data_IF_550804639111
#
_entry.id   IF_550804639111
#
_cell.length_a   1.000
_cell.length_b   1.000
_cell.length_c   1.000
_cell.angle_alpha   90.00
_cell.angle_beta   90.00
_cell.angle_gamma   90.00
#
_symmetry.space_group_name_H-M   'P 1'
#
loop_
_entity.id
_entity.type
_entity.pdbx_description
1 polymer ?
#
# COMPACT_ATOMS: atom_id res chain seq x y z
N UNK A 1 -47.42 -28.47 -8.25
CA UNK A 1 -47.50 -27.20 -7.21
C UNK A 1 -45.98 -26.41 -7.71
N UNK A 2 -45.70 -25.38 -8.19
CA UNK A 2 -44.29 -24.32 -8.04
C UNK A 2 -44.04 -23.40 -6.68
N UNK A 3 -43.14 -24.17 -6.21
CA UNK A 3 -42.13 -23.28 -4.88
C UNK A 3 -42.02 -22.26 -5.77
N UNK A 4 -42.53 -20.87 -5.48
CA UNK A 4 -42.10 -19.60 -4.97
C UNK A 4 -40.26 -19.40 -4.56
N UNK A 5 -39.37 -18.64 -5.33
CA UNK A 5 -39.05 -17.34 -4.81
C UNK A 5 -37.56 -17.34 -3.85
N UNK A 6 -37.32 -17.87 -4.03
CA UNK A 6 -35.62 -17.75 -3.04
C UNK A 6 -34.67 -16.63 -4.23
N UNK A 7 -34.70 -16.08 -5.03
CA UNK A 7 -34.40 -14.84 -5.83
C UNK A 7 -34.16 -13.35 -5.41
N UNK A 8 -35.40 -13.22 -4.72
CA UNK A 8 -35.54 -12.07 -3.39
C UNK A 8 -34.02 -11.30 -2.77
N UNK A 9 -33.96 -12.50 -1.47
CA UNK A 9 -33.53 -12.61 -0.64
C UNK A 9 -31.90 -11.79 -0.96
N UNK A 10 -31.10 -12.93 -1.57
CA UNK A 10 -30.24 -12.33 -2.40
C UNK A 10 -29.97 -10.76 -3.22
N UNK A 11 -30.94 -10.32 -3.66
CA UNK A 11 -31.05 -9.06 -4.33
C UNK A 11 -30.75 -8.25 -3.55
N UNK A 12 -31.37 -8.08 -2.31
CA UNK A 12 -31.55 -7.24 -1.25
C UNK A 12 -30.46 -7.33 -0.18
N UNK A 13 -29.63 -8.58 0.12
CA UNK A 13 -28.29 -8.35 0.56
C UNK A 13 -27.41 -8.10 -0.48
N UNK A 14 -27.47 -8.31 -1.76
CA UNK A 14 -26.66 -7.69 -2.82
C UNK A 14 -26.68 -5.91 -2.64
N UNK A 15 -28.09 -6.03 -2.71
CA UNK A 15 -27.93 -3.81 -2.51
C UNK A 15 -27.47 -3.41 -0.94
N UNK A 16 -27.83 -4.50 -0.31
CA UNK A 16 -27.08 -3.51 1.37
C UNK A 16 -25.68 -4.25 1.46
N UNK A 17 -25.12 -4.70 0.89
CA UNK A 17 -23.77 -4.62 0.74
C UNK A 17 -23.22 -3.64 -0.13
N UNK A 18 -23.96 -3.73 -1.41
CA UNK A 18 -23.40 -2.89 -2.16
C UNK A 18 -23.81 -1.35 -1.84
N UNK A 19 -24.64 -0.93 -0.91
CA UNK A 19 -24.77 0.23 -0.24
C UNK A 19 -24.04 0.11 0.58
N UNK A 20 -23.49 -0.75 1.69
CA UNK A 20 -22.49 -0.44 2.95
C UNK A 20 -20.55 -0.57 2.05
N UNK A 21 -20.66 -1.12 0.85
CA UNK A 21 -19.41 -1.18 -0.02
C UNK A 21 -19.10 0.25 -0.40
N UNK A 22 -20.59 0.84 -1.20
CA UNK A 22 -20.22 2.44 -1.49
C UNK A 22 -19.78 3.32 -0.55
N UNK A 23 -20.55 3.35 0.73
CA UNK A 23 -20.51 4.19 1.35
C UNK A 23 -18.97 4.09 2.11
N UNK A 24 -18.59 2.58 2.20
CA UNK A 24 -17.14 2.49 2.94
C UNK A 24 -16.21 2.99 1.66
N UNK A 25 -16.10 3.13 0.60
CA UNK A 25 -15.17 3.20 -0.06
C UNK A 25 -15.17 4.74 -0.82
N UNK A 26 -16.65 5.03 -0.98
CA UNK A 26 -17.08 6.31 -1.39
C UNK A 26 -16.99 7.46 -0.25
N UNK A 27 -17.37 7.04 1.22
CA UNK A 27 -17.43 7.82 1.99
C UNK A 27 -15.71 8.36 2.57
N UNK A 28 -15.00 7.36 2.60
CA UNK A 28 -13.33 6.98 3.17
C UNK A 28 -12.31 7.94 1.78
N UNK A 29 -13.08 8.20 0.39
CA UNK A 29 -12.03 8.68 -0.51
C UNK A 29 -12.65 10.53 -0.08
N UNK A 30 -13.57 11.01 0.40
CA UNK A 30 -14.18 12.08 0.39
C UNK A 30 -13.72 13.06 1.51
N UNK A 31 -13.61 12.14 2.97
CA UNK A 31 -13.38 13.10 4.34
C UNK A 31 -11.63 13.09 4.57
N UNK A 32 -11.28 14.16 4.24
CA UNK A 32 -10.05 14.77 4.85
C UNK A 32 -9.42 14.18 5.80
N UNK A 33 -10.18 13.67 6.87
CA UNK A 33 -9.78 13.36 8.29
C UNK A 33 -9.44 11.62 7.82
N UNK A 34 -10.04 10.71 7.16
CA UNK A 34 -10.11 9.56 6.97
C UNK A 34 -8.48 9.41 6.17
N UNK A 35 -8.47 9.95 5.18
CA UNK A 35 -7.42 9.54 3.97
C UNK A 35 -5.95 9.87 5.10
N UNK A 36 -5.65 10.60 5.88
CA UNK A 36 -4.20 10.63 6.84
C UNK A 36 -4.66 9.43 7.47
N UNK A 37 -5.39 8.84 8.65
CA UNK A 37 -5.76 7.95 8.80
C UNK A 37 -4.90 6.53 8.31
N UNK A 38 -5.92 6.38 7.51
CA UNK A 38 -5.66 5.35 6.61
C UNK A 38 -4.60 5.35 5.27
N UNK A 39 -3.59 6.19 5.31
CA UNK A 39 -3.02 6.72 4.24
C UNK A 39 -1.51 6.82 5.09
N UNK A 40 -1.68 8.21 5.80
CA UNK A 40 -0.22 8.46 6.52
C UNK A 40 0.19 10.24 6.19
N UNK A 41 -0.89 9.82 4.64
CA UNK A 41 -1.02 11.37 3.73
C UNK A 41 -2.24 12.12 3.90
N UNK A 42 -1.81 13.72 4.04
CA UNK A 42 -3.06 14.32 3.85
C UNK A 42 -3.34 14.09 2.51
N UNK A 43 -5.01 14.85 2.31
CA UNK A 43 -5.95 14.48 0.66
C UNK A 43 -4.98 15.04 -0.30
N UNK A 44 -4.35 16.51 0.42
CA UNK A 44 -3.36 17.24 -1.16
C UNK A 44 -2.08 16.47 -1.35
N UNK A 45 -1.35 15.75 -0.53
CA UNK A 45 -0.11 15.42 -0.67
C UNK A 45 -0.28 13.87 -1.16
N UNK A 46 -1.71 13.04 -0.72
CA UNK A 46 -1.88 12.01 -1.82
C UNK A 46 -2.16 12.59 -3.07
N UNK A 47 -2.91 13.30 -4.00
CA UNK A 47 -2.54 13.51 -4.77
C UNK A 47 -1.73 14.15 -5.97
N UNK A 48 -1.15 14.38 -4.94
CA UNK A 48 0.43 15.50 -5.12
C UNK A 48 1.58 13.82 -5.50
N UNK A 49 1.90 12.79 -4.75
CA UNK A 49 2.03 11.45 -4.91
C UNK A 49 1.45 10.70 -6.11
N UNK A 50 0.09 10.93 -6.15
CA UNK A 50 -0.22 9.65 -7.49
C UNK A 50 -0.66 11.11 -8.59
N UNK A 51 -0.36 12.38 -8.75
CA UNK A 51 0.30 13.15 -10.14
C UNK A 51 1.61 12.68 -10.43
N UNK A 52 2.15 12.69 -9.35
CA UNK A 52 3.73 11.94 -9.66
C UNK A 52 4.04 10.63 -10.44
N UNK A 53 2.96 9.87 -9.87
CA UNK A 53 3.39 8.74 -9.95
C UNK A 53 2.19 8.42 -11.80
N UNK A 54 1.62 9.21 -11.46
CA UNK A 54 0.61 8.94 -12.91
C UNK A 54 1.35 9.25 -14.65
N UNK A 55 2.28 10.37 -13.96
CA UNK A 55 3.34 10.49 -15.28
C UNK A 55 4.18 8.88 -15.56
N UNK A 56 4.55 8.08 -14.73
CA UNK A 56 5.08 7.39 -14.32
C UNK A 56 4.01 5.81 -14.75
N UNK A 57 3.04 6.31 -14.66
CA UNK A 57 2.52 4.55 -14.92
C UNK A 57 2.05 4.13 -16.04
N UNK A 58 2.18 5.12 -17.06
CA UNK A 58 2.16 4.08 -18.68
C UNK A 58 3.25 3.42 -18.67
N UNK A 59 4.10 2.83 -17.82
CA UNK A 59 5.49 1.83 -17.78
C UNK A 59 5.29 0.69 -16.54
N UNK A 60 3.87 0.71 -16.00
CA UNK A 60 3.83 -0.18 -14.91
C UNK A 60 4.18 -1.70 -15.85
N UNK A 61 4.65 -2.57 -15.62
CA UNK A 61 3.99 -4.30 -15.91
C UNK A 61 4.52 -4.83 -14.46
N UNK A 62 2.85 -5.16 -14.67
CA UNK A 62 2.53 -6.09 -13.39
C UNK A 62 3.68 -7.67 -13.64
N UNK A 63 4.58 -7.87 -12.08
CA UNK A 63 5.40 -8.91 -12.08
C UNK A 63 4.11 -10.47 -11.69
N UNK A 64 3.80 -10.96 -12.81
CA UNK A 64 3.44 -12.27 -13.21
C UNK A 64 2.75 -12.45 -14.79
N UNK A 65 2.46 -11.32 -15.43
CA UNK A 65 2.31 -11.52 -16.93
C UNK A 65 3.76 -12.00 -17.16
N UNK A 66 4.29 -13.16 -17.48
CA UNK A 66 4.96 -13.77 -18.41
C UNK A 66 4.98 -12.60 -19.41
N UNK A 67 6.11 -12.19 -19.98
CA UNK A 67 6.79 -12.09 -21.35
C UNK A 67 6.22 -13.68 -21.84
N UNK A 68 5.82 -14.07 -22.25
CA UNK A 68 5.51 -15.13 -23.74
C UNK A 68 6.96 -14.56 -24.57
N UNK A 69 7.85 -14.29 -24.46
CA UNK A 69 9.13 -14.07 -25.48
C UNK A 69 8.81 -15.57 -25.91
N UNK A 70 8.02 -15.98 -26.83
CA UNK A 70 7.64 -17.17 -27.30
C UNK A 70 6.91 -17.29 -28.51
N UNK A 71 7.48 -16.96 -29.56
CA UNK A 71 6.75 -16.72 -30.57
C UNK A 71 5.26 -16.48 -31.42
N UNK A 72 5.02 -16.20 -32.49
CA UNK A 72 3.76 -14.89 -32.70
C UNK A 72 2.69 -15.84 -33.58
N UNK A 73 1.85 -16.30 -32.40
CA UNK A 73 0.29 -16.61 -32.69
C UNK A 73 -0.52 -15.21 -32.60
N UNK A 74 -1.21 -15.10 -33.40
CA UNK A 74 -2.06 -13.77 -33.48
C UNK A 74 -3.26 -14.64 -32.48
N UNK A 75 -3.40 -14.68 -31.09
CA UNK A 75 -4.43 -14.84 -30.28
C UNK A 75 -4.23 -13.25 -29.10
N UNK A 76 -5.07 -11.89 -29.65
CA UNK A 76 -5.59 -11.60 -29.15
C UNK A 76 -6.20 -11.90 -27.65
N UNK A 77 -5.92 -12.44 -26.95
CA UNK A 77 -6.65 -12.62 -25.15
C UNK A 77 -6.22 -11.38 -24.26
N UNK A 78 -7.20 -10.89 -24.13
CA UNK A 78 -7.61 -9.30 -23.45
C UNK A 78 -6.89 -9.53 -22.63
N UNK A 79 -6.11 -8.78 -22.00
CA UNK A 79 -5.14 -9.04 -20.81
C UNK A 79 -6.77 -9.30 -19.52
N UNK A 80 -6.29 -10.14 -18.29
CA UNK A 80 -7.08 -10.45 -17.43
C UNK A 80 -7.82 -8.56 -17.19
N UNK A 81 -9.00 -8.40 -17.75
CA UNK A 81 -9.55 -6.95 -16.97
C UNK A 81 -9.10 -6.23 -15.55
N UNK A 82 -8.85 -5.08 -15.70
CA UNK A 82 -8.63 -4.70 -14.21
C UNK A 82 -9.83 -4.84 -13.82
N UNK A 83 -9.92 -5.52 -12.43
CA UNK A 83 -11.20 -5.05 -11.46
C UNK A 83 -11.24 -3.99 -10.85
N UNK A 84 -9.41 -3.74 -10.27
CA UNK A 84 -9.69 -2.41 -9.55
C UNK A 84 -8.64 -0.85 -10.44
N UNK A 85 -9.07 0.08 -10.57
CA UNK A 85 -8.69 0.99 -11.00
C UNK A 85 -6.69 1.28 -10.28
N UNK A 86 -6.44 1.65 -11.11
CA UNK A 86 -4.93 1.96 -10.48
C UNK A 86 -4.71 3.44 -9.33
N UNK A 87 -5.78 4.12 -8.79
CA UNK A 87 -6.09 4.94 -8.10
C UNK A 87 -6.33 4.19 -6.64
N UNK A 88 -7.65 3.15 -7.18
CA UNK A 88 -8.24 2.47 -5.81
C UNK A 88 -6.52 1.43 -5.36
N UNK A 89 -5.82 0.89 -6.34
CA UNK A 89 -4.83 -0.22 -5.83
C UNK A 89 -3.48 0.78 -5.19
N UNK A 90 -3.61 2.06 -5.95
CA UNK A 90 -2.55 2.41 -5.04
C UNK A 90 -2.77 3.23 -3.39
N UNK A 91 -4.27 3.73 -3.39
CA UNK A 91 -4.43 3.48 -2.02
C UNK A 91 -4.77 2.33 -1.52
N UNK A 92 -5.61 0.96 -1.69
CA UNK A 92 -5.18 -0.31 -1.17
C UNK A 92 -3.83 -0.46 -0.75
N UNK A 93 -2.88 0.13 -1.17
CA UNK A 93 -1.26 -0.33 -1.08
C UNK A 93 -0.95 0.52 -0.09
N UNK A 94 -1.39 1.74 0.04
CA UNK A 94 -1.10 2.76 0.91
C UNK A 94 -1.67 2.30 2.39
N UNK A 95 -3.45 1.91 2.35
CA UNK A 95 -3.50 1.43 3.60
C UNK A 95 -3.54 -0.01 4.21
N UNK A 96 -2.70 -0.85 3.51
CA UNK A 96 -1.90 -1.95 4.01
C UNK A 96 -0.56 -1.49 4.90
N UNK A 97 0.61 -0.68 3.61
CA UNK A 97 1.46 0.06 4.63
C UNK A 97 1.10 0.93 5.82
N UNK A 98 -0.03 1.51 5.73
CA UNK A 98 -0.27 2.43 7.41
C UNK A 98 -0.83 1.66 8.12
N UNK A 99 -2.13 0.93 7.93
CA UNK A 99 -2.76 0.52 8.74
C UNK A 99 -2.16 -1.10 9.27
N UNK A 100 -1.60 -1.91 8.25
CA UNK A 100 -1.47 -2.96 8.46
C UNK A 100 -2.34 -4.00 8.07
N UNK A 101 -3.81 -3.84 7.53
CA UNK A 101 -4.43 -4.16 7.71
C UNK A 101 -4.65 -5.99 6.81
N UNK A 102 -5.17 -6.79 7.09
CA UNK A 102 -5.21 -8.51 6.72
C UNK A 102 -5.77 -8.45 5.16
N UNK A 103 -5.20 -9.23 4.45
CA UNK A 103 -5.31 -9.22 3.12
C UNK A 103 -7.03 -9.62 3.02
N UNK A 104 -7.20 -10.42 3.97
CA UNK A 104 -8.82 -10.68 3.54
C UNK A 104 -9.60 -9.21 4.05
N UNK A 105 -9.39 -8.63 5.41
CA UNK A 105 -10.37 -7.59 5.16
C UNK A 105 -10.35 -6.26 4.00
N UNK A 106 -8.79 -6.31 3.28
CA UNK A 106 -8.61 -5.33 2.41
C UNK A 106 -9.45 -6.03 1.04
N UNK A 107 -9.37 -7.36 1.47
CA UNK A 107 -10.18 -8.26 -0.11
C UNK A 107 -11.92 -7.81 0.47
N UNK A 108 -12.23 -8.06 1.18
CA UNK A 108 -13.83 -7.78 1.59
C UNK A 108 -14.01 -6.09 1.26
N UNK A 109 -13.10 -5.17 1.60
CA UNK A 109 -13.48 -3.61 1.92
C UNK A 109 -13.37 -3.42 0.14
N UNK A 110 -12.45 -4.05 -0.86
CA UNK A 110 -12.26 -3.88 -1.83
C UNK A 110 -13.34 -4.21 -3.25
N UNK A 111 -13.57 -5.23 -2.46
CA UNK A 111 -14.30 -6.07 -3.85
C UNK A 111 -13.99 -7.00 -4.59
N UNK A 112 -12.63 -7.56 -4.33
CA UNK A 112 -11.45 -8.37 -4.64
C UNK A 112 -11.00 -9.88 -4.08
N UNK A 113 -10.35 -10.63 -4.24
CA UNK A 113 -10.04 -11.67 -3.93
C UNK A 113 -8.77 -11.26 -2.83
N UNK A 114 -8.16 -12.20 -1.87
CA UNK A 114 -6.90 -11.75 -1.01
C UNK A 114 -6.14 -11.81 -1.98
N UNK A 115 -6.31 -13.30 -2.61
CA UNK A 115 -4.74 -13.28 -3.97
C UNK A 115 -4.35 -11.87 -5.02
N UNK A 116 -6.21 -11.41 -5.26
CA UNK A 116 -5.83 -9.95 -6.24
C UNK A 116 -4.81 -9.09 -5.08
N UNK A 117 -5.50 -9.20 -3.75
CA UNK A 117 -4.72 -7.92 -2.53
C UNK A 117 -3.80 -8.25 -3.01
N UNK A 118 -3.01 -8.97 -2.38
CA UNK A 118 -1.50 -9.64 -2.48
C UNK A 118 -0.81 -9.52 -3.64
N UNK A 119 -1.04 -9.93 -4.46
CA UNK A 119 -0.63 -9.33 -6.28
C UNK A 119 -0.09 -7.72 -5.83
N UNK A 120 -1.69 -7.12 -5.95
CA UNK A 120 -1.38 -5.72 -6.31
C UNK A 120 -0.30 -5.39 -5.32
N UNK A 121 -0.72 -5.67 -4.31
CA UNK A 121 0.01 -4.85 -2.90
C UNK A 121 1.83 -5.17 -3.30
N UNK A 122 2.31 -6.36 -3.69
CA UNK A 122 3.44 -6.69 -4.00
C UNK A 122 3.59 -5.90 -5.51
N UNK A 123 3.12 -5.67 -6.54
CA UNK A 123 3.44 -5.04 -7.67
C UNK A 123 3.23 -3.30 -7.46
N UNK A 124 2.97 -2.85 -6.45
CA UNK A 124 2.48 -1.37 -6.09
C UNK A 124 4.01 -1.06 -5.55
N UNK A 125 4.22 -2.14 -4.36
CA UNK A 125 5.41 -1.65 -3.55
C UNK A 125 6.63 -1.90 -4.56
N UNK A 126 6.77 -3.03 -5.49
CA UNK A 126 7.81 -2.77 -6.71
C UNK A 126 8.12 -1.41 -7.50
N UNK A 127 7.02 -1.28 -7.87
CA UNK A 127 6.34 0.24 -8.79
C UNK A 127 7.04 1.34 -7.79
N UNK A 128 6.54 1.26 -6.60
CA UNK A 128 7.08 2.51 -6.00
C UNK A 128 8.72 2.39 -5.12
N UNK A 129 9.18 1.52 -5.13
CA UNK A 129 10.91 1.24 -4.96
C UNK A 129 11.07 1.98 -6.14
N UNK A 130 10.98 1.09 -7.57
CA UNK A 130 11.77 1.97 -8.70
C UNK A 130 11.49 3.52 -9.03
N UNK A 131 9.59 3.99 -8.37
CA UNK A 131 10.14 5.01 -8.60
C UNK A 131 10.85 6.13 -7.57
N UNK A 132 10.35 6.04 -6.51
CA UNK A 132 11.69 6.86 -5.44
C UNK A 132 12.75 6.12 -5.58
N UNK A 133 13.20 4.92 -6.12
CA UNK A 133 14.92 5.07 -6.20
C UNK A 133 15.36 5.97 -7.40
N UNK A 134 14.83 6.87 -8.09
CA UNK A 134 14.74 7.35 -9.35
C UNK A 134 15.44 8.78 -8.52
N UNK A 135 14.26 9.00 -7.18
CA UNK A 135 14.47 10.62 -6.73
C UNK A 135 15.76 10.19 -5.56
N UNK A 136 16.68 9.20 -5.13
CA UNK A 136 16.82 8.88 -4.45
C UNK A 136 18.50 9.65 -4.53
N UNK A 137 18.39 10.43 -5.18
CA UNK A 137 19.64 11.24 -5.27
C UNK A 137 19.36 12.85 -4.53
N UNK A 138 17.87 13.56 -4.50
CA UNK A 138 17.01 14.55 -4.26
C UNK A 138 16.83 14.08 -2.82
N UNK A 139 16.66 12.57 -2.75
CA UNK A 139 16.00 12.48 -0.94
C UNK A 139 17.08 11.91 -0.11
N UNK A 140 18.11 11.92 -0.39
CA UNK A 140 19.87 11.42 0.20
C UNK A 140 20.53 12.34 -0.36
N UNK A 141 21.52 13.17 -0.01
CA UNK A 141 22.71 14.08 0.32
C UNK A 141 23.92 12.65 0.21
N UNK A 142 25.07 13.01 -0.96
CA UNK A 142 26.17 12.21 -1.15
C UNK A 142 27.01 12.50 0.35
N UNK A 143 27.35 11.08 0.32
CA UNK A 143 27.96 10.57 1.78
C UNK A 143 29.00 11.85 1.62
N UNK A 144 29.84 12.28 0.99
CA UNK A 144 31.10 12.97 1.49
C UNK A 144 29.82 14.24 2.04
N UNK A 145 28.99 14.92 1.40
CA UNK A 145 28.48 15.53 2.10
C UNK A 145 27.98 16.15 3.23
N UNK A 146 27.68 14.44 3.56
CA UNK A 146 27.20 14.08 5.01
C UNK A 146 28.38 13.98 6.31
N UNK A 147 29.91 13.72 5.10
CA UNK A 147 30.42 13.46 6.66
C UNK A 147 31.19 14.96 6.46
N UNK A 148 30.99 15.83 5.78
CA UNK A 148 31.04 16.76 6.13
C UNK A 148 30.51 17.31 6.93
N UNK A 149 29.28 17.57 6.83
CA UNK A 149 28.24 17.82 8.03
C UNK A 149 27.73 17.19 8.96
N UNK A 150 28.76 16.24 9.43
CA UNK A 150 28.20 15.66 10.61
C UNK A 150 28.45 16.22 11.83
N UNK A 151 27.37 15.82 12.85
CA UNK A 151 27.24 16.52 13.89
C UNK A 151 28.28 15.66 15.03
N UNK A 152 28.95 16.15 15.98
CA UNK A 152 29.50 15.49 16.61
C UNK A 152 29.27 14.35 17.77
N UNK A 153 28.46 14.51 18.26
CA UNK A 153 27.55 13.18 19.16
C UNK A 153 27.38 12.19 18.29
N UNK A 154 26.98 11.88 16.57
CA UNK A 154 26.94 11.12 15.57
C UNK A 154 28.49 10.31 15.18
N UNK A 155 29.79 11.25 15.29
CA UNK A 155 30.88 10.96 15.07
C UNK A 155 31.29 9.22 15.02
N UNK A 156 30.99 9.25 16.31
CA UNK A 156 31.26 7.63 16.80
C UNK A 156 30.78 6.12 15.56
N UNK A 157 29.54 6.84 15.46
CA UNK A 157 28.71 5.63 14.21
C UNK A 157 29.71 5.83 13.31
N UNK A 158 30.02 5.00 12.33
CA UNK A 158 30.07 4.47 10.87
C UNK A 158 28.87 4.34 9.96
N UNK A 159 29.14 5.39 8.62
CA UNK A 159 28.27 4.98 7.61
C UNK A 159 26.98 5.40 7.63
N UNK A 160 26.66 6.98 8.72
CA UNK A 160 25.30 7.62 9.24
C UNK A 160 24.88 7.92 7.49
N UNK A 161 23.62 7.71 6.95
CA UNK A 161 23.21 7.79 5.95
C UNK A 161 21.95 8.92 6.43
N UNK A 162 21.62 8.21 7.10
CA UNK A 162 19.65 8.97 7.83
C UNK A 162 19.90 8.72 9.02
N UNK A 163 19.00 9.41 9.66
CA UNK A 163 18.98 9.55 11.09
C UNK A 163 17.17 9.24 11.23
N UNK A 164 16.36 8.37 11.68
CA UNK A 164 15.01 8.32 11.64
C UNK A 164 14.82 8.51 13.01
N UNK A 165 13.61 9.94 13.38
CA UNK A 165 13.62 9.85 14.73
C UNK A 165 13.23 8.76 15.21
N UNK A 166 12.59 8.39 16.41
CA UNK A 166 12.16 7.06 17.00
C UNK A 166 10.70 7.06 17.09
N UNK A 167 10.93 6.04 16.18
CA UNK A 167 9.35 5.64 16.32
C UNK A 167 9.26 4.40 17.37
N UNK A 168 8.77 5.14 18.99
CA UNK A 168 8.74 4.30 19.58
C UNK A 168 7.13 3.52 19.65
N UNK A 169 7.11 2.07 19.61
CA UNK A 169 5.95 1.50 20.01
C UNK A 169 5.42 1.19 21.12
N UNK A 170 4.44 0.98 21.53
CA UNK A 170 4.17 1.15 22.92
C UNK A 170 3.80 -0.54 22.85
N UNK A 171 4.67 -1.27 23.64
CA UNK A 171 4.95 -2.85 24.13
C UNK A 171 3.94 -2.96 25.61
N UNK A 172 3.35 -4.23 25.81
CA UNK A 172 3.00 -4.39 27.17
C UNK A 172 3.73 -4.81 27.76
N UNK A 173 4.65 -3.73 28.83
CA UNK A 173 5.98 -4.45 29.63
C UNK A 173 5.47 -5.58 30.79
N UNK A 174 6.20 -6.64 31.02
CA UNK A 174 6.12 -7.78 31.51
C UNK A 174 6.46 -7.23 33.06
N UNK A 175 5.14 -7.76 34.14
CA UNK A 175 5.64 -6.96 35.63
C UNK A 175 6.99 -7.99 35.93
N UNK A 176 7.59 -9.19 35.39
CA UNK A 176 8.65 -9.95 35.52
C UNK A 176 10.25 -9.17 35.32
N UNK A 177 10.81 -8.31 35.80
CA UNK A 177 12.14 -8.26 35.21
C UNK A 177 13.25 -8.71 34.39
N UNK A 178 13.50 -9.77 34.68
CA UNK A 178 13.96 -10.84 33.43
C UNK A 178 13.38 -10.53 31.80
N UNK A 179 12.32 -10.56 32.01
CA UNK A 179 11.89 -10.06 30.36
C UNK A 179 11.41 -9.14 30.01
N UNK A 180 11.74 -7.89 30.77
CA UNK A 180 11.85 -6.80 30.73
C UNK A 180 13.21 -6.40 29.65
N UNK A 181 14.48 -7.09 30.40
CA UNK A 181 15.94 -6.96 29.73
C UNK A 181 15.25 -7.14 28.27
N UNK A 182 14.63 -8.34 27.59
CA UNK A 182 14.09 -8.75 26.26
C UNK A 182 13.82 -7.46 25.25
N UNK A 183 13.30 -6.46 25.94
CA UNK A 183 12.53 -5.61 25.44
C UNK A 183 13.95 -4.15 24.98
N UNK A 184 15.03 -4.17 25.41
CA UNK A 184 15.82 -3.18 24.90
C UNK A 184 17.25 -3.79 24.72
N UNK A 185 17.20 -3.50 23.52
CA UNK A 185 18.65 -3.99 22.47
C UNK A 185 19.58 -3.22 23.33
N UNK A 186 20.70 -4.02 24.10
CA UNK A 186 21.77 -4.03 24.50
C UNK A 186 23.41 -3.74 23.93
#
# INVERSE_FOLDING_TARGET
MRTQNSGSSWRSVKKQMEVFLWVILAFMILKTMTCKFYTGLTSDQFMCVRNYLSSAKDKVCYWNQQLKTGDKSPSKRPGVRRKLSPLNEFFLTMVRLRVGLLNKDLAYRFGISPSSVSKIVTSWIQFLYFQFGRMRNIMFPSHHLLKHNMPSCFAKFKGIRVIIDCCEFSVEQSTHFRTQDNLYSS
#
